data_IF_905618441431
#
_entry.id   IF_905618441431
#
_cell.length_a   1.000
_cell.length_b   1.000
_cell.length_c   1.000
_cell.angle_alpha   90.00
_cell.angle_beta   90.00
_cell.angle_gamma   90.00
#
_symmetry.space_group_name_H-M   'P 1'
#
loop_
_entity.id
_entity.type
_entity.pdbx_description
1 polymer ?
#
# COMPACT_ATOMS: atom_id res chain seq x y z
N UNK A 1 11.60 11.70 -30.98
CA UNK A 1 11.63 10.86 -30.02
C UNK A 1 10.68 10.42 -30.12
N UNK A 2 10.17 8.74 -30.26
CA UNK A 2 8.41 8.38 -29.95
C UNK A 2 8.25 8.95 -28.62
N UNK A 3 7.05 9.14 -27.93
CA UNK A 3 6.46 9.33 -26.68
C UNK A 3 5.92 7.68 -26.58
N UNK A 4 7.24 7.44 -25.41
CA UNK A 4 6.61 6.24 -24.71
C UNK A 4 5.39 6.15 -24.06
N UNK A 5 4.94 5.20 -24.24
CA UNK A 5 3.23 5.00 -23.94
C UNK A 5 3.81 4.05 -22.17
N UNK A 6 3.54 4.31 -21.27
CA UNK A 6 4.17 3.78 -19.10
C UNK A 6 2.30 3.61 -19.04
N UNK A 7 2.37 2.27 -19.30
CA UNK A 7 1.15 1.46 -18.84
C UNK A 7 1.20 2.05 -17.25
N UNK A 8 2.52 1.56 -16.25
CA UNK A 8 2.06 1.39 -15.11
C UNK A 8 3.09 2.52 -14.35
N UNK A 9 3.15 3.29 -13.43
CA UNK A 9 3.20 3.92 -12.47
C UNK A 9 3.63 3.27 -10.90
N UNK A 10 5.16 2.49 -10.79
CA UNK A 10 4.68 1.93 -9.39
C UNK A 10 5.75 3.25 -8.30
N UNK A 11 5.41 3.73 -7.20
CA UNK A 11 5.37 4.44 -6.32
C UNK A 11 6.19 3.63 -4.81
N UNK A 12 7.05 4.10 -4.51
CA UNK A 12 7.79 3.01 -3.25
C UNK A 12 8.19 4.38 -2.53
N UNK A 13 7.69 4.41 -1.30
CA UNK A 13 7.71 5.23 -0.51
C UNK A 13 8.74 4.75 0.75
N UNK A 14 10.25 5.34 1.29
CA UNK A 14 11.51 4.38 1.56
C UNK A 14 11.56 5.38 2.78
N UNK A 15 12.14 4.84 3.56
CA UNK A 15 12.96 5.53 4.70
C UNK A 15 14.23 4.95 5.30
N UNK A 16 15.54 4.52 5.23
CA UNK A 16 16.44 4.50 5.78
C UNK A 16 16.48 2.49 5.81
N UNK A 17 15.50 2.17 4.63
CA UNK A 17 15.66 0.79 4.08
C UNK A 17 16.24 0.20 3.53
N UNK A 18 17.98 0.65 2.93
CA UNK A 18 18.58 0.18 1.92
C UNK A 18 18.23 -1.18 1.61
N UNK A 19 18.45 -2.32 2.33
CA UNK A 19 18.30 -3.63 1.95
C UNK A 19 17.22 -4.10 1.53
N UNK A 20 15.90 -3.57 2.39
CA UNK A 20 14.64 -3.50 2.32
C UNK A 20 14.11 -3.40 0.04
N UNK A 21 14.42 -1.82 0.57
CA UNK A 21 14.32 -1.03 -0.82
C UNK A 21 14.95 -2.08 -1.67
N UNK A 22 15.99 -2.45 -1.80
CA UNK A 22 16.92 -3.33 -2.86
C UNK A 22 15.99 -4.63 -3.36
N UNK A 23 15.74 -4.95 -2.41
CA UNK A 23 14.41 -6.29 -2.43
C UNK A 23 13.23 -6.03 -3.21
N UNK A 24 12.48 -4.72 -2.70
CA UNK A 24 11.78 -4.27 -3.60
C UNK A 24 12.08 -3.88 -4.67
N UNK A 25 12.74 -3.09 -5.46
CA UNK A 25 13.67 -3.08 -6.70
C UNK A 25 14.03 -4.09 -7.41
N UNK A 26 14.35 -4.89 -7.14
CA UNK A 26 14.74 -5.95 -7.74
C UNK A 26 13.98 -6.75 -8.35
N UNK A 27 12.34 -7.24 -7.02
CA UNK A 27 11.53 -7.09 -7.80
C UNK A 27 10.52 -7.21 -8.90
N UNK A 28 10.82 -5.56 -8.94
CA UNK A 28 10.32 -4.79 -9.88
C UNK A 28 10.75 -4.71 -10.97
N UNK A 29 12.12 -4.54 -10.82
CA UNK A 29 13.12 -4.80 -12.18
C UNK A 29 13.18 -5.78 -12.78
N UNK A 30 12.95 -7.26 -12.08
CA UNK A 30 12.95 -8.29 -13.24
C UNK A 30 11.41 -8.83 -13.75
N UNK A 31 10.69 -7.67 -13.72
CA UNK A 31 9.44 -8.22 -14.30
C UNK A 31 9.28 -7.79 -16.01
N UNK A 32 8.94 -8.76 -16.78
CA UNK A 32 9.07 -8.86 -18.05
C UNK A 32 8.05 -7.55 -18.99
N UNK A 33 7.88 -7.04 -18.20
CA UNK A 33 7.05 -6.03 -18.88
C UNK A 33 7.57 -4.28 -17.97
N UNK A 34 9.08 -4.69 -18.35
CA UNK A 34 9.70 -3.51 -17.69
C UNK A 34 9.41 -1.94 -18.60
N UNK A 35 9.42 -2.31 -19.91
CA UNK A 35 9.20 -1.08 -20.94
C UNK A 35 8.32 -0.39 -20.74
N UNK A 36 7.33 -0.90 -20.34
CA UNK A 36 5.47 0.00 -19.77
C UNK A 36 5.58 0.61 -18.68
N UNK A 37 6.93 0.42 -17.70
CA UNK A 37 7.12 0.54 -16.58
C UNK A 37 8.10 1.96 -15.92
N UNK A 38 7.46 2.68 -15.20
CA UNK A 38 8.11 3.81 -14.51
C UNK A 38 8.33 3.41 -13.43
N UNK A 39 9.37 3.51 -12.56
CA UNK A 39 9.79 3.33 -11.16
C UNK A 39 9.32 4.90 -10.53
N UNK A 40 9.11 5.34 -9.10
CA UNK A 40 9.18 6.40 -8.82
C UNK A 40 9.71 6.41 -6.98
N UNK A 41 10.67 6.44 -6.70
CA UNK A 41 11.21 6.16 -5.81
C UNK A 41 11.50 7.81 -4.73
N UNK A 42 10.50 7.86 -3.33
CA UNK A 42 10.62 8.49 -2.70
C UNK A 42 11.02 8.75 -1.21
N UNK A 43 12.48 8.82 -1.20
CA UNK A 43 12.88 8.47 0.03
C UNK A 43 12.76 9.94 0.64
N UNK A 44 12.11 10.44 2.06
CA UNK A 44 11.50 11.37 2.92
C UNK A 44 12.89 11.85 3.76
N UNK A 45 13.98 11.70 3.73
CA UNK A 45 15.42 11.70 4.36
C UNK A 45 16.50 11.25 3.37
N UNK A 46 17.88 12.02 3.73
CA UNK A 46 18.60 11.97 2.98
C UNK A 46 19.58 10.70 3.65
N UNK A 47 19.53 9.68 2.56
CA UNK A 47 20.28 8.26 3.14
C UNK A 47 21.76 8.17 2.18
N UNK A 48 22.74 7.86 1.79
CA UNK A 48 23.79 7.43 1.03
C UNK A 48 23.19 6.03 0.78
N UNK A 49 22.83 5.16 1.71
CA UNK A 49 22.36 3.59 1.52
C UNK A 49 21.56 3.69 0.33
N UNK A 50 20.57 4.26 0.94
CA UNK A 50 18.94 4.51 -0.47
C UNK A 50 19.86 4.81 -1.35
N UNK A 51 20.66 6.14 -1.68
CA UNK A 51 21.21 6.47 -3.02
C UNK A 51 21.87 5.48 -3.96
N UNK A 52 22.91 4.89 -2.91
CA UNK A 52 23.58 3.86 -3.61
C UNK A 52 22.48 2.51 -4.20
N UNK A 53 22.01 2.00 -3.22
CA UNK A 53 20.68 1.20 -4.05
C UNK A 53 19.56 2.16 -5.57
N UNK A 54 19.16 3.12 -5.14
CA UNK A 54 18.50 3.57 -6.46
C UNK A 54 19.46 4.07 -7.82
N UNK A 55 20.32 4.42 -7.60
CA UNK A 55 21.57 4.58 -8.26
C UNK A 55 21.57 3.32 -9.35
N UNK A 56 21.87 2.10 -8.09
CA UNK A 56 22.31 0.46 -8.79
C UNK A 56 20.75 0.32 -9.46
N UNK A 57 19.95 0.21 -9.37
CA UNK A 57 18.35 0.05 -9.94
C UNK A 57 17.61 0.78 -10.92
N UNK A 58 17.34 2.07 -10.94
CA UNK A 58 16.83 2.98 -11.55
C UNK A 58 17.41 3.71 -12.81
N UNK A 59 16.94 3.25 -14.04
CA UNK A 59 17.22 3.48 -15.27
C UNK A 59 16.81 5.02 -15.50
N UNK A 60 17.32 5.64 -17.03
CA UNK A 60 17.12 7.03 -17.36
C UNK A 60 15.66 7.47 -17.07
N UNK A 61 14.45 6.63 -17.40
CA UNK A 61 13.11 6.92 -17.19
C UNK A 61 12.40 7.04 -16.02
N UNK A 62 13.11 6.41 -15.01
CA UNK A 62 12.84 6.24 -13.88
C UNK A 62 13.30 7.37 -12.73
N UNK A 63 12.22 7.73 -11.65
CA UNK A 63 12.43 8.66 -10.90
C UNK A 63 13.29 8.45 -9.37
N UNK A 64 14.08 9.75 -9.08
CA UNK A 64 14.36 8.97 -7.85
C UNK A 64 14.09 10.87 -7.38
N UNK A 65 13.49 10.61 -6.24
CA UNK A 65 13.15 12.06 -5.06
C UNK A 65 13.71 11.76 -3.14
N UNK A 66 14.72 12.85 -3.24
CA UNK A 66 15.10 12.87 -1.63
C UNK A 66 14.02 14.14 -1.50
N UNK A 67 12.88 13.92 -0.86
CA UNK A 67 12.26 15.44 -0.92
C UNK A 67 12.32 15.50 1.39
N UNK A 68 12.28 17.21 1.40
CA UNK A 68 12.54 17.35 2.53
C UNK A 68 11.03 17.67 3.53
N UNK A 69 11.13 17.72 4.93
CA UNK A 69 9.98 17.73 5.51
C UNK A 69 9.61 17.27 6.51
N UNK A 70 8.52 16.69 7.46
CA UNK A 70 8.19 15.39 7.98
C UNK A 70 8.40 14.18 7.24
N UNK A 71 8.93 13.28 8.18
CA UNK A 71 9.44 11.94 7.50
C UNK A 71 7.17 10.96 7.75
N UNK A 72 7.18 10.21 6.71
CA UNK A 72 5.63 9.53 6.65
C UNK A 72 5.45 9.06 5.06
N UNK A 73 4.73 8.02 4.89
CA UNK A 73 4.48 7.58 4.13
C UNK A 73 3.85 8.82 2.65
N UNK A 74 3.03 9.14 3.43
CA UNK A 74 1.86 10.25 2.91
C UNK A 74 1.54 10.91 1.81
N UNK A 75 3.07 11.71 2.63
CA UNK A 75 3.92 12.79 1.84
C UNK A 75 4.32 12.38 0.36
N UNK A 76 5.10 11.18 0.58
CA UNK A 76 5.74 10.37 -0.50
C UNK A 76 5.08 10.17 -1.54
N UNK A 77 4.17 9.01 -0.97
CA UNK A 77 3.44 8.70 -2.01
C UNK A 77 1.90 9.53 -2.63
N UNK A 78 1.93 10.52 -2.10
CA UNK A 78 1.14 12.17 -3.03
C UNK A 78 2.49 12.53 -4.17
N UNK A 79 3.54 12.43 -3.56
CA UNK A 79 4.61 13.64 -4.50
C UNK A 79 4.72 12.11 -5.14
N UNK A 80 4.48 10.82 -5.33
CA UNK A 80 5.36 10.15 -6.08
C UNK A 80 3.79 10.30 -6.89
N UNK A 81 2.62 10.04 -6.66
CA UNK A 81 1.41 10.15 -7.16
C UNK A 81 1.60 11.20 -8.26
N UNK A 82 1.78 12.37 -8.24
CA UNK A 82 1.57 13.40 -8.91
C UNK A 82 2.92 13.62 -9.76
N UNK A 83 3.74 12.81 -9.66
CA UNK A 83 5.13 12.89 -10.74
C UNK A 83 4.67 11.69 -12.07
N UNK A 84 4.04 10.80 -11.73
CA UNK A 84 3.11 9.40 -12.46
C UNK A 84 2.79 9.99 -13.34
N UNK A 85 3.43 9.01 -14.97
CA UNK A 85 2.47 9.51 -16.18
C UNK A 85 1.75 7.94 -16.45
N UNK A 86 2.37 6.78 -15.93
CA UNK A 86 1.22 5.51 -16.58
C UNK A 86 0.00 5.44 -16.38
N UNK A 87 -1.22 4.72 -16.78
CA UNK A 87 -2.14 4.73 -16.72
C UNK A 87 -2.55 4.01 -15.54
N UNK A 88 -1.85 3.12 -14.78
CA UNK A 88 -2.46 2.97 -13.70
C UNK A 88 -1.42 3.15 -12.72
N UNK A 89 -1.93 3.85 -11.21
CA UNK A 89 -0.70 4.00 -10.29
C UNK A 89 -1.11 2.23 -9.33
N UNK A 90 0.62 1.91 -8.88
CA UNK A 90 0.24 0.86 -7.80
C UNK A 90 1.39 1.28 -7.01
N UNK A 91 1.20 1.32 -5.32
CA UNK A 91 1.88 1.78 -4.30
C UNK A 91 2.61 0.32 -3.95
N UNK A 92 3.78 0.11 -3.56
CA UNK A 92 4.72 -0.84 -3.34
C UNK A 92 5.95 -0.45 -1.97
N UNK A 93 5.20 -0.88 -1.08
CA UNK A 93 6.07 -0.33 0.59
C UNK A 93 7.43 -1.05 0.23
N UNK A 94 8.88 -0.10 0.40
CA UNK A 94 9.91 -0.63 0.33
C UNK A 94 10.68 -2.04 1.24
N UNK A 95 9.48 -2.33 2.18
CA UNK A 95 9.50 -3.61 2.36
C UNK A 95 9.50 -4.93 1.64
N UNK A 96 8.22 -4.76 0.73
CA UNK A 96 7.48 -5.26 0.22
C UNK A 96 8.09 -5.98 -1.06
N UNK A 97 7.36 -7.02 -2.18
CA UNK A 97 8.04 -7.53 -3.34
C UNK A 97 6.83 -7.99 -4.31
N UNK A 98 6.96 -8.12 -5.37
CA UNK A 98 6.30 -8.62 -6.25
C UNK A 98 6.54 -10.09 -6.82
N UNK A 99 5.94 -10.89 -7.53
CA UNK A 99 5.98 -12.18 -7.53
C UNK A 99 6.71 -12.47 -9.15
N UNK A 100 7.29 -13.11 -10.07
CA UNK A 100 7.78 -13.09 -11.25
C UNK A 100 5.92 -13.37 -12.05
N UNK A 101 6.57 -12.38 -12.93
CA UNK A 101 5.47 -12.25 -13.75
C UNK A 101 4.23 -11.54 -13.94
N UNK A 102 4.30 -10.73 -12.52
CA UNK A 102 3.34 -10.15 -11.83
C UNK A 102 2.44 -8.95 -12.68
N UNK A 103 3.41 -8.25 -13.19
CA UNK A 103 2.72 -7.35 -14.11
C UNK A 103 2.32 -7.41 -15.88
N UNK A 104 2.85 -8.77 -15.87
CA UNK A 104 2.07 -9.23 -17.44
C UNK A 104 1.28 -10.02 -16.86
N UNK A 105 0.68 -10.43 -16.19
CA UNK A 105 -0.88 -11.19 -15.34
C UNK A 105 -1.81 -9.88 -15.38
N UNK A 106 -1.31 -8.92 -14.87
CA UNK A 106 -1.73 -7.74 -14.41
C UNK A 106 -2.37 -7.04 -15.72
N UNK A 107 -1.67 -6.82 -16.60
CA UNK A 107 -1.79 -6.40 -18.12
C UNK A 107 -3.72 -7.24 -18.63
N UNK A 108 -3.04 -7.94 -18.56
CA UNK A 108 -4.28 -9.18 -18.68
C UNK A 108 -5.75 -8.56 -18.00
N UNK A 109 -5.20 -8.47 -17.06
CA UNK A 109 -6.56 -8.09 -15.84
C UNK A 109 -7.23 -6.58 -16.45
N UNK A 110 -6.12 -5.89 -16.91
CA UNK A 110 -6.62 -3.91 -16.89
C UNK A 110 -7.13 -4.46 -18.12
N UNK A 111 -6.64 -5.25 -19.34
CA UNK A 111 -7.74 -5.63 -20.82
C UNK A 111 -9.07 -6.07 -20.26
N UNK A 112 -9.02 -7.10 -19.50
CA UNK A 112 -10.65 -7.48 -19.70
C UNK A 112 -11.37 -6.33 -18.25
N UNK A 113 -10.93 -5.72 -17.83
CA UNK A 113 -11.61 -4.62 -17.19
C UNK A 113 -10.85 -3.16 -17.04
N UNK A 114 -11.06 -2.71 -17.75
CA UNK A 114 -10.70 -1.26 -18.63
C UNK A 114 -10.83 0.07 -17.57
N UNK A 115 -9.78 0.96 -17.15
CA UNK A 115 -9.94 1.77 -16.55
C UNK A 115 -11.16 1.10 -14.98
N UNK A 116 -10.97 0.29 -14.49
CA UNK A 116 -11.33 -0.52 -13.32
C UNK A 116 -10.08 -0.48 -11.91
N UNK A 117 -10.32 0.05 -10.68
CA UNK A 117 -9.54 -0.64 -9.91
C UNK A 117 -9.64 -1.77 -9.77
N UNK A 118 -8.00 -2.32 -9.78
CA UNK A 118 -8.20 -3.58 -9.34
C UNK A 118 -7.44 -4.34 -8.29
N UNK A 119 -7.62 -5.64 -7.53
CA UNK A 119 -7.21 -5.96 -6.53
C UNK A 119 -6.79 -7.75 -7.06
N UNK A 120 -5.69 -8.03 -5.52
CA UNK A 120 -5.27 -9.69 -6.50
C UNK A 120 -4.73 -9.97 -4.92
N UNK A 121 -4.71 -11.53 -5.26
CA UNK A 121 -4.13 -12.10 -3.90
C UNK A 121 -2.58 -11.92 -3.78
N UNK A 122 -1.78 -11.98 -3.10
CA UNK A 122 -0.55 -11.76 -2.08
C UNK A 122 0.00 -13.32 -1.39
N UNK A 123 1.17 -13.04 -1.40
CA UNK A 123 1.93 -14.29 0.25
C UNK A 123 2.03 -13.15 1.00
N UNK A 124 1.93 -14.21 2.17
CA UNK A 124 2.27 -13.27 3.31
C UNK A 124 4.13 -14.24 4.22
N UNK A 125 4.82 -13.47 4.36
CA UNK A 125 6.15 -14.05 4.20
C UNK A 125 6.23 -13.11 5.31
N UNK A 126 6.93 -14.61 6.25
CA UNK A 126 7.27 -14.28 7.81
C UNK A 126 8.65 -14.27 7.69
N UNK A 127 9.73 -12.89 8.38
CA UNK A 127 10.90 -13.01 8.21
C UNK A 127 11.46 -12.59 9.43
N UNK A 128 12.39 -13.32 10.25
CA UNK A 128 13.08 -12.29 11.25
C UNK A 128 14.04 -10.97 11.06
N UNK A 129 13.95 -10.16 11.40
CA UNK A 129 14.49 -9.07 10.93
C UNK A 129 15.16 -8.79 12.09
N UNK A 130 16.72 -9.05 12.14
CA UNK A 130 17.49 -8.93 12.99
C UNK A 130 18.84 -7.91 12.53
N UNK A 131 20.04 -7.29 13.82
CA UNK A 131 20.97 -6.41 13.36
C UNK A 131 22.12 -7.09 11.79
N UNK A 132 21.50 -8.15 11.01
CA UNK A 132 21.69 -8.85 9.79
C UNK A 132 20.29 -8.69 8.72
N UNK A 133 21.41 -9.60 7.39
CA UNK A 133 19.69 -9.73 6.56
C UNK A 133 18.83 -10.44 7.25
N UNK A 134 17.47 -9.91 6.26
CA UNK A 134 16.30 -10.58 7.06
C UNK A 134 16.64 -12.26 6.60
N UNK A 135 15.73 -12.85 7.29
CA UNK A 135 15.89 -14.35 6.81
C UNK A 135 14.32 -15.18 7.40
N UNK A 136 14.16 -15.82 5.94
CA UNK A 136 13.44 -16.33 5.63
C UNK A 136 12.50 -16.92 6.94
N UNK A 137 11.12 -17.65 7.22
CA UNK A 137 10.34 -18.63 8.39
C UNK A 137 9.39 -19.33 7.32
N UNK A 138 8.36 -18.40 6.63
CA UNK A 138 7.41 -19.23 6.14
C UNK A 138 7.22 -18.37 4.96
N UNK A 139 6.26 -18.96 3.87
CA UNK A 139 5.56 -18.16 3.00
C UNK A 139 3.83 -18.85 2.91
N UNK A 140 3.07 -17.92 2.82
CA UNK A 140 1.66 -18.65 2.91
C UNK A 140 0.78 -17.60 1.97
N UNK A 141 0.40 -18.31 0.97
CA UNK A 141 -0.67 -17.60 -0.09
C UNK A 141 -1.93 -16.72 0.57
N UNK A 142 -2.43 -15.95 0.61
CA UNK A 142 -3.50 -15.37 0.96
C UNK A 142 -4.65 -15.38 -0.10
N UNK A 143 -5.65 -15.90 -0.71
CA UNK A 143 -6.38 -15.65 -1.36
C UNK A 143 -7.47 -14.50 -0.92
N UNK A 144 -7.54 -13.34 -1.89
CA UNK A 144 -8.28 -12.49 -1.16
C UNK A 144 -9.91 -12.20 -2.08
N UNK A 145 -10.34 -12.98 -2.93
CA UNK A 145 -11.42 -13.25 -3.56
C UNK A 145 -12.81 -13.24 -2.90
N UNK A 146 -13.54 -12.28 -2.59
CA UNK A 146 -14.90 -11.81 -2.16
C UNK A 146 -14.18 -11.41 -0.57
N UNK A 147 -13.04 -10.91 -0.57
CA UNK A 147 -12.36 -10.05 1.03
C UNK A 147 -13.33 -8.74 1.08
N UNK A 148 -13.42 -8.14 0.06
CA UNK A 148 -13.60 -6.38 0.08
C UNK A 148 -15.45 -6.68 -0.50
N UNK A 149 -15.66 -6.43 0.74
CA UNK A 149 -17.18 -6.60 1.14
C UNK A 149 -17.56 -4.94 2.24
N UNK A 150 -18.69 -4.90 2.45
CA UNK A 150 -19.30 -3.50 3.19
C UNK A 150 -17.78 -3.42 4.52
N UNK A 151 -17.55 -4.37 4.82
CA UNK A 151 -17.25 -4.65 6.38
C UNK A 151 -15.15 -3.89 6.38
N UNK A 152 -15.38 -3.48 4.82
CA UNK A 152 -14.20 -2.61 4.73
C UNK A 152 -14.26 -1.27 5.63
N UNK A 153 -15.36 -0.75 5.56
CA UNK A 153 -15.74 0.29 6.62
C UNK A 153 -15.86 0.28 8.01
N UNK A 154 -15.33 -1.18 8.35
CA UNK A 154 -15.18 -1.05 9.77
C UNK A 154 -13.67 -1.41 10.24
N UNK A 155 -12.79 -2.03 9.20
CA UNK A 155 -11.57 -1.87 9.43
C UNK A 155 -10.84 -2.56 8.15
N UNK A 156 -9.63 -2.38 7.72
CA UNK A 156 -8.54 -2.73 6.65
C UNK A 156 -8.68 -3.84 6.48
N UNK A 157 -8.53 -4.65 5.33
CA UNK A 157 -8.96 -5.83 4.65
C UNK A 157 -8.04 -6.06 4.07
N UNK A 158 -7.40 -5.21 3.33
CA UNK A 158 -6.48 -5.29 1.95
C UNK A 158 -5.32 -4.57 2.06
N UNK A 159 -4.17 -5.24 1.67
CA UNK A 159 -2.89 -4.46 2.11
C UNK A 159 -2.68 -3.27 0.51
N UNK A 160 -2.19 -2.42 0.73
CA UNK A 160 -2.11 -1.34 -0.11
C UNK A 160 -1.34 -1.68 -1.65
N UNK A 161 -0.33 -2.52 -1.27
CA UNK A 161 0.18 -3.31 -2.19
C UNK A 161 -0.32 -4.41 -3.14
N UNK A 162 -1.48 -4.76 -2.98
CA UNK A 162 -2.28 -5.55 -3.35
C UNK A 162 -3.70 -4.75 -4.68
N UNK A 163 -3.57 -3.71 -4.68
CA UNK A 163 -4.11 -3.09 -5.54
C UNK A 163 -3.17 -2.01 -7.00
N UNK A 164 -4.51 -1.90 -8.07
CA UNK A 164 -3.61 -1.38 -9.22
C UNK A 164 -5.21 -0.23 -9.43
N UNK A 165 -4.62 1.63 -9.91
CA UNK A 165 -5.54 2.16 -9.51
C UNK A 165 -5.81 2.87 -10.95
N UNK A 166 -6.70 3.17 -11.69
CA UNK A 166 -6.90 4.10 -12.75
C UNK A 166 -6.06 5.43 -12.29
N UNK A 167 -4.87 6.07 -13.26
CA UNK A 167 -4.58 7.39 -12.89
C UNK A 167 -5.95 8.62 -12.59
N UNK A 168 -6.56 7.97 -13.73
CA UNK A 168 -7.46 9.24 -14.19
C UNK A 168 -8.50 9.29 -12.36
N UNK A 169 -9.25 7.85 -11.92
CA UNK A 169 -9.87 8.00 -10.39
C UNK A 169 -8.71 8.49 -9.48
N UNK A 170 -7.48 8.20 -9.34
CA UNK A 170 -6.96 8.77 -8.10
C UNK A 170 -6.48 9.82 -8.41
N UNK A 171 -6.27 10.44 -9.18
CA UNK A 171 -5.76 12.26 -9.38
C UNK A 171 -6.09 12.90 -8.35
N UNK A 172 -7.44 12.57 -8.33
CA UNK A 172 -7.80 14.36 -7.66
C UNK A 172 -7.95 13.65 -6.05
N UNK A 173 -7.38 12.56 -5.20
CA UNK A 173 -7.32 11.52 -4.06
C UNK A 173 -6.03 11.81 -3.45
N UNK A 174 -5.94 12.08 -2.05
CA UNK A 174 -5.10 12.26 -1.60
C UNK A 174 -4.68 11.42 -0.27
N UNK A 175 -3.02 10.89 -0.08
CA UNK A 175 -3.27 10.21 1.59
C UNK A 175 -3.24 11.58 2.53
N UNK A 176 -3.90 11.37 3.71
CA UNK A 176 -3.77 12.55 4.77
C UNK A 176 -2.59 12.59 5.62
N UNK A 177 -1.62 13.40 5.21
CA UNK A 177 -0.68 13.47 6.02
C UNK A 177 -0.45 13.86 7.65
N UNK A 178 -1.53 14.20 7.78
CA UNK A 178 -1.69 13.85 9.33
C UNK A 178 -1.88 13.34 10.47
N UNK A 179 -2.18 11.87 9.26
CA UNK A 179 -2.47 10.47 9.62
C UNK A 179 -1.26 9.55 10.17
N UNK A 180 -1.16 9.01 11.37
CA UNK A 180 0.44 8.24 12.25
C UNK A 180 -0.36 7.04 11.57
N UNK A 181 -1.44 6.22 11.61
CA UNK A 181 -1.40 5.36 10.89
C UNK A 181 -2.94 5.03 10.03
N UNK A 182 -3.15 4.27 9.35
CA UNK A 182 -4.22 3.76 9.06
C UNK A 182 -4.63 4.96 7.29
N UNK A 183 -3.86 5.93 6.90
CA UNK A 183 -3.68 6.44 5.79
C UNK A 183 -3.81 5.87 4.79
N UNK A 184 -3.46 4.67 4.53
CA UNK A 184 -3.68 3.76 3.06
C UNK A 184 -5.29 3.43 3.08
N UNK A 185 -5.68 2.89 4.59
CA UNK A 185 -7.18 2.24 4.60
C UNK A 185 -7.73 3.49 4.07
N UNK A 186 -7.76 4.84 4.86
CA UNK A 186 -8.47 6.00 4.19
C UNK A 186 -8.25 6.62 3.20
N UNK A 187 -6.86 6.44 2.01
CA UNK A 187 -7.03 6.34 0.64
C UNK A 187 -8.01 5.41 0.13
N UNK A 188 -7.88 4.13 0.53
CA UNK A 188 -8.79 3.08 0.12
C UNK A 188 -9.87 3.28 -0.31
N UNK A 189 -10.51 3.71 1.34
CA UNK A 189 -11.90 4.31 1.39
C UNK A 189 -12.55 5.73 0.47
N UNK A 190 -11.82 6.56 0.41
CA UNK A 190 -12.36 7.26 -0.81
C UNK A 190 -12.24 6.83 -2.08
N UNK A 191 -11.53 5.74 -2.68
CA UNK A 191 -11.50 4.81 -3.69
C UNK A 191 -12.81 4.35 -3.68
N UNK A 192 -13.44 3.41 -2.67
CA UNK A 192 -14.03 2.77 -2.70
C UNK A 192 -15.46 3.76 -2.63
N UNK A 193 -15.82 4.56 -1.99
CA UNK A 193 -16.87 5.74 -2.00
C UNK A 193 -16.95 6.03 -3.42
N UNK A 194 -16.01 6.05 -4.64
CA UNK A 194 -16.22 6.42 -6.11
C UNK A 194 -16.45 4.65 -7.15
N UNK A 195 -15.77 3.80 -6.88
CA UNK A 195 -15.81 3.01 -7.37
C UNK A 195 -15.25 1.53 -6.97
N UNK A 196 -16.09 0.25 -5.91
CA UNK A 196 -15.12 -0.97 -5.50
C UNK A 196 -14.62 -1.59 -6.47
N UNK A 197 -13.58 -2.02 -6.34
CA UNK A 197 -12.26 -2.44 -7.03
C UNK A 197 -12.79 -4.11 -7.09
N UNK A 198 -12.18 -4.27 -8.89
CA UNK A 198 -12.57 -5.70 -9.29
C UNK A 198 -11.37 -6.81 -8.56
N UNK A 199 -11.92 -7.97 -7.80
CA UNK A 199 -11.27 -8.68 -7.97
C UNK A 199 -10.46 -9.65 -9.33
N UNK A 200 -9.15 -9.58 -9.76
CA UNK A 200 -8.44 -10.54 -10.77
C UNK A 200 -7.59 -11.72 -9.78
N UNK A 201 -8.00 -13.04 -10.04
CA UNK A 201 -7.10 -14.30 -9.24
C UNK A 201 -5.62 -14.31 -10.42
N UNK A 202 -4.93 -13.05 -9.36
CA UNK A 202 -3.73 -13.44 -9.95
C UNK A 202 -2.70 -12.51 -8.38
N UNK A 203 -1.84 -13.99 -8.53
CA UNK A 203 -0.58 -13.57 -7.31
C UNK A 203 -0.02 -12.17 -7.67
N UNK A 204 0.12 -11.58 -6.95
CA UNK A 204 0.85 -10.46 -7.37
C UNK A 204 1.65 -9.85 -6.15
N UNK A 205 1.53 -9.40 -5.00
CA UNK A 205 2.49 -8.94 -4.27
C UNK A 205 3.12 -9.72 -3.25
N UNK A 206 4.31 -10.01 -2.49
CA UNK A 206 5.05 -10.53 -1.42
C UNK A 206 4.78 -9.63 -0.04
N UNK A 207 3.78 -9.70 0.58
CA UNK A 207 3.51 -8.69 1.82
C UNK A 207 4.65 -9.53 3.17
N UNK A 208 5.67 -8.77 3.60
CA UNK A 208 6.54 -9.38 4.26
C UNK A 208 6.04 -8.92 5.96
N UNK A 209 5.95 -10.13 6.36
CA UNK A 209 5.93 -9.63 7.93
C UNK A 209 7.36 -10.38 9.14
N UNK A 210 7.20 -9.57 9.91
CA UNK A 210 8.12 -9.92 11.25
C UNK A 210 7.52 -10.47 12.08
N UNK A 211 8.48 -11.33 12.03
CA UNK A 211 7.99 -12.24 13.00
C UNK A 211 8.82 -12.69 14.52
N UNK A 212 9.16 -10.92 14.99
CA UNK A 212 9.70 -10.90 16.49
C UNK A 212 8.70 -9.57 17.35
N UNK A 213 9.38 -9.68 18.45
CA UNK A 213 8.52 -8.87 19.89
C UNK A 213 9.31 -7.43 19.02
N UNK A 214 10.05 -7.19 18.42
CA UNK A 214 9.66 -5.58 18.33
C UNK A 214 9.19 -4.32 17.66
N UNK A 215 9.11 -3.66 18.78
CA UNK A 215 8.04 -2.49 18.95
C UNK A 215 8.06 -1.66 17.88
N UNK A 216 8.50 -1.91 16.34
CA UNK A 216 9.07 -0.89 15.63
C UNK A 216 7.74 -1.12 14.59
N UNK A 217 6.12 -1.96 14.53
CA UNK A 217 5.35 -2.07 13.70
C UNK A 217 4.49 -0.58 14.28
N UNK A 218 4.06 0.16 13.69
CA UNK A 218 2.92 1.16 13.43
C UNK A 218 1.89 0.32 13.34
N UNK A 219 0.76 0.15 13.93
CA UNK A 219 0.14 -1.25 14.02
C UNK A 219 0.04 -2.25 14.60
N UNK A 220 1.22 -2.64 15.62
CA UNK A 220 1.01 -3.91 16.28
C UNK A 220 0.20 -4.54 16.98
N UNK A 221 -0.22 -5.80 17.47
CA UNK A 221 -1.16 -6.68 18.12
C UNK A 221 -1.05 -5.70 19.86
N UNK A 222 -0.19 -5.03 20.11
CA UNK A 222 -0.29 -4.78 21.12
C UNK A 222 -0.92 -3.20 20.87
N UNK A 223 -1.40 -3.08 20.26
CA UNK A 223 -2.62 -1.56 20.05
C UNK A 223 -3.99 -1.80 20.24
N UNK A 224 -4.23 -3.35 20.70
CA UNK A 224 -5.74 -3.43 21.48
C UNK A 224 -5.79 -2.61 22.83
N UNK A 225 -4.63 -2.05 23.20
CA UNK A 225 -4.74 -1.02 24.48
C UNK A 225 -3.99 0.57 24.22
N UNK A 226 -3.73 0.42 23.17
CA UNK A 226 -3.49 1.94 22.67
C UNK A 226 -4.38 2.51 22.16
N UNK A 227 -4.50 3.62 23.04
CA UNK A 227 -5.51 4.91 22.95
C UNK A 227 -5.33 5.77 21.89
N UNK A 228 -4.10 5.45 21.34
CA UNK A 228 -3.45 6.15 19.89
C UNK A 228 -4.28 5.39 18.49
N UNK A 229 -4.19 4.07 18.59
CA UNK A 229 -5.04 2.91 17.70
C UNK A 229 -6.56 3.34 17.63
N UNK A 230 -7.20 3.88 18.87
CA UNK A 230 -8.58 3.74 18.60
C UNK A 230 -8.80 4.83 18.04
N UNK A 231 -8.10 6.11 18.65
CA UNK A 231 -8.21 8.23 17.73
C UNK A 231 -7.80 7.96 16.24
N UNK A 232 -6.77 7.29 15.38
CA UNK A 232 -6.93 6.51 14.44
C UNK A 232 -7.96 5.79 13.86
N UNK A 233 -8.60 4.97 14.00
CA UNK A 233 -9.97 4.75 13.63
C UNK A 233 -10.93 5.36 14.00
N UNK A 234 -11.03 6.03 14.79
CA UNK A 234 -12.13 7.45 15.01
C UNK A 234 -12.18 8.74 13.65
N UNK A 235 -11.06 8.59 13.66
CA UNK A 235 -10.65 9.69 12.14
C UNK A 235 -10.82 9.24 11.21
N UNK A 236 -10.53 8.07 10.83
CA UNK A 236 -11.11 7.33 9.70
C UNK A 236 -12.61 7.33 9.68
N UNK A 237 -13.24 7.06 10.44
CA UNK A 237 -14.85 6.83 10.92
C UNK A 237 -15.52 8.24 10.61
N UNK A 238 -15.13 9.14 11.24
CA UNK A 238 -15.75 10.55 10.99
C UNK A 238 -15.17 10.64 9.30
N UNK A 239 -13.77 10.62 8.52
CA UNK A 239 -14.23 10.68 7.35
C UNK A 239 -14.89 10.13 6.28
N UNK A 240 -14.95 8.98 6.52
CA UNK A 240 -15.82 7.51 5.94
C UNK A 240 -17.04 7.46 6.95
N UNK A 241 -18.23 7.81 6.96
CA UNK A 241 -19.49 8.03 8.14
C UNK A 241 -20.04 6.57 7.65
N UNK A 242 -20.09 5.43 8.63
CA UNK A 242 -20.86 3.70 8.37
C UNK A 242 -21.83 4.38 7.37
N UNK A 243 -21.89 3.26 6.14
CA UNK A 243 -22.93 3.48 5.47
C UNK A 243 -24.58 3.04 5.91
N UNK A 244 -24.40 2.06 6.45
CA UNK A 244 -25.61 1.82 7.14
C UNK A 244 -25.61 1.54 8.89
N UNK A 245 -26.37 0.87 9.24
CA UNK A 245 -26.48 0.64 10.52
C UNK A 245 -25.65 -1.03 11.15
N UNK A 246 -25.72 -1.67 10.21
CA UNK A 246 -25.07 -2.76 9.96
C UNK A 246 -23.64 -2.71 10.08
N UNK A 247 -23.45 -1.17 9.67
CA UNK A 247 -21.35 -0.97 9.86
C UNK A 247 -21.54 -0.02 10.98
N UNK A 248 -22.08 0.32 11.37
CA UNK A 248 -22.26 1.53 12.42
C UNK A 248 -21.78 0.24 13.63
N UNK A 249 -23.12 -0.46 13.88
CA UNK A 249 -23.12 -1.28 14.89
C UNK A 249 -21.84 -2.40 14.35
N UNK A 250 -21.09 -2.51 14.07
CA UNK A 250 -20.17 -3.51 13.57
C UNK A 250 -18.74 -2.79 14.23
N UNK A 251 -18.69 -1.43 14.46
CA UNK A 251 -18.23 0.13 14.74
C UNK A 251 -17.70 -0.14 15.82
N UNK A 252 -19.27 0.10 16.77
CA UNK A 252 -19.44 0.09 17.87
C UNK A 252 -19.01 -1.22 18.73
N UNK A 253 -19.67 -2.69 18.67
CA UNK A 253 -18.74 -3.64 18.91
C UNK A 253 -17.11 -3.53 18.83
N UNK A 254 -16.69 -3.32 17.68
CA UNK A 254 -15.08 -3.30 17.43
C UNK A 254 -14.97 -2.64 18.88
N UNK A 255 -14.98 -1.10 18.57
CA UNK A 255 -14.49 -0.51 19.86
C UNK A 255 -14.58 -0.70 21.31
N UNK A 256 -15.99 -1.75 21.40
CA UNK A 256 -16.63 -2.19 22.89
C UNK A 256 -15.84 -3.09 23.27
N UNK A 257 -15.00 -4.17 22.41
CA UNK A 257 -14.12 -4.84 22.56
C UNK A 257 -12.49 -4.50 22.61
N UNK A 258 -12.11 -3.14 22.77
CA UNK A 258 -11.31 -2.43 22.86
C UNK A 258 -11.03 -1.68 24.21
N UNK A 259 -12.61 -1.38 25.04
CA UNK A 259 -12.67 -0.79 26.19
C UNK A 259 -13.72 0.20 26.23
N UNK A 260 -13.60 0.87 24.26
CA UNK A 260 -14.85 2.07 24.14
C UNK A 260 -16.33 2.13 24.05
N UNK A 261 -16.78 2.33 24.32
CA UNK A 261 -18.25 2.44 24.43
C UNK A 261 -19.03 3.90 23.52
N UNK A 262 -18.64 4.06 22.43
CA UNK A 262 -19.01 4.78 21.63
C UNK A 262 -20.80 4.64 21.12
N UNK A 263 -21.80 5.84 21.04
CA UNK A 263 -23.07 5.39 20.01
C UNK A 263 -22.86 5.31 19.16
N UNK A 264 -24.05 4.32 18.43
CA UNK A 264 -23.36 4.17 16.87
C UNK A 264 -23.78 5.31 16.00
N UNK A 265 -24.74 5.86 16.23
CA UNK A 265 -25.27 6.74 15.28
C UNK A 265 -23.86 8.37 15.51
N UNK A 266 -22.84 8.37 16.34
CA UNK A 266 -21.64 8.90 15.98
C UNK A 266 -20.66 8.34 14.70
N UNK A 267 -20.96 6.99 14.33
CA UNK A 267 -19.70 6.42 13.74
C UNK A 267 -20.62 6.04 12.58
#
# INVERSE_FOLDING_TARGET
MAVRNIIFSVIIPTHKRSVLLSRALQSVKSQSQERDLEVIVVSDVIDSSTDAVCNFYLGIDDIYIRRNGVAGPSDSRNLGKSLASGHYILFLDDDDAWHPDFLKNLYEGIRLHPNHSLYFDCSVVKETRGSSEPRFISESVLNLVNILTMDVYVKNQVHMSCFAFPKALVNNLSFDRSMRAYEDWDFQLSVYDQEFPIYIPLLGSRIFEVDDSSSDRRGSSQAATDLNAVFDYLYVYRRHPGPDDRIREMRQQLLTSVGFRIDKDLL
#
